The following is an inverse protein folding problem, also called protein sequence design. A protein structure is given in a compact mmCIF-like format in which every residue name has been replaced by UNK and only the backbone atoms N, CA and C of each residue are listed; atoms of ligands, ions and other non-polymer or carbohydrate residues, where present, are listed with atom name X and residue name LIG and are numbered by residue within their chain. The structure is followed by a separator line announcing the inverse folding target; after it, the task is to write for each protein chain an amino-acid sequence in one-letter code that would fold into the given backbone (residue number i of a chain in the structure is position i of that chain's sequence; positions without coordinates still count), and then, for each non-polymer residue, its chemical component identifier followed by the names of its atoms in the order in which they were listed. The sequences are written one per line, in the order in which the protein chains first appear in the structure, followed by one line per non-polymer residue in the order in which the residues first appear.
data_IF_587695852921
#
_entry.id   IF_587695852921
#
_cell.length_a   1.000
_cell.length_b   1.000
_cell.length_c   1.000
_cell.angle_alpha   90.00
_cell.angle_beta   90.00
_cell.angle_gamma   90.00
#
_symmetry.space_group_name_H-M   'P 1'
#
loop_
_entity.id
_entity.type
_entity.pdbx_description
1 polymer ?
#
# COMPACT_ATOMS: atom_id res chain seq x y z
N UNK A 1 -0.77 4.41 -1.40
CA UNK A 1 -1.31 2.90 -0.94
C UNK A 1 -1.56 2.38 -2.02
N UNK A 2 -1.63 1.40 -2.27
CA UNK A 2 -2.33 0.44 -3.55
C UNK A 2 -3.25 -0.42 -3.21
N UNK A 3 -3.92 -0.73 -4.38
CA UNK A 3 -5.23 -1.67 -3.35
C UNK A 3 -4.99 -3.09 -4.42
N UNK A 4 -5.13 -4.17 -4.13
CA UNK A 4 -4.95 -5.26 -5.00
C UNK A 4 -6.79 -6.26 -5.03
N UNK A 5 -7.30 -7.01 -5.37
CA UNK A 5 -8.60 -7.46 -5.58
C UNK A 5 -9.39 -7.89 -4.12
N UNK A 6 -8.60 -8.45 -3.60
CA UNK A 6 -8.34 -9.25 -2.29
C UNK A 6 -7.29 -8.12 -1.30
N UNK A 7 -6.56 -7.83 -1.31
CA UNK A 7 -6.28 -7.01 0.19
C UNK A 7 -5.45 -5.75 -0.27
N UNK A 8 -5.20 -4.62 0.74
CA UNK A 8 -4.14 -3.23 0.45
C UNK A 8 -2.59 -3.36 1.10
N UNK A 9 -1.94 -2.66 0.43
CA UNK A 9 -0.60 -2.37 0.71
C UNK A 9 -0.40 -0.72 1.25
N UNK A 10 0.00 -0.41 2.04
CA UNK A 10 -0.17 1.16 2.47
C UNK A 10 1.38 1.50 3.16
N UNK A 11 2.21 2.00 2.76
CA UNK A 11 3.44 3.10 3.78
C UNK A 11 2.38 4.18 4.51
N UNK A 12 2.50 4.22 5.58
CA UNK A 12 1.49 4.91 6.51
C UNK A 12 2.14 5.44 7.59
N UNK A 13 2.34 6.94 8.13
CA UNK A 13 2.47 7.41 9.35
C UNK A 13 1.74 7.36 10.37
N UNK A 14 1.74 5.97 11.22
CA UNK A 14 1.13 5.99 12.12
C UNK A 14 1.30 6.73 14.36
N UNK A 15 0.47 7.22 14.20
CA UNK A 15 0.86 8.53 15.23
C UNK A 15 0.43 7.95 16.51
N UNK A 16 -0.28 6.86 16.56
CA UNK A 16 -0.92 6.34 17.72
C UNK A 16 -0.65 4.49 18.03
N UNK A 17 -0.86 3.53 18.66
CA UNK A 17 -0.48 2.30 18.02
C UNK A 17 -1.09 1.83 16.60
N UNK A 18 -0.36 0.98 16.13
CA UNK A 18 -1.07 0.14 14.84
C UNK A 18 -2.42 -0.69 15.00
N UNK A 19 -2.21 -1.43 16.15
CA UNK A 19 -3.30 -1.89 16.00
C UNK A 19 -4.76 -1.18 16.52
N UNK A 20 -4.80 -0.08 17.02
CA UNK A 20 -5.89 0.98 17.05
C UNK A 20 -6.00 1.61 15.59
N UNK A 21 -5.34 2.48 15.06
CA UNK A 21 -5.59 2.82 13.70
C UNK A 21 -5.98 1.50 12.72
N UNK A 22 -5.61 0.44 12.65
CA UNK A 22 -5.74 -0.51 12.06
C UNK A 22 -7.47 -1.07 11.63
N UNK A 23 -7.38 -1.13 13.55
CA UNK A 23 -9.04 -1.31 13.93
C UNK A 23 -10.38 -0.78 13.39
N UNK A 24 -9.66 0.82 13.34
CA UNK A 24 -10.51 1.94 13.41
C UNK A 24 -11.02 2.21 11.76
N UNK A 25 -9.89 2.12 11.46
CA UNK A 25 -9.90 2.29 9.76
C UNK A 25 -10.58 1.06 9.04
N UNK A 26 -10.85 -0.34 9.62
CA UNK A 26 -11.46 -1.51 8.95
C UNK A 26 -12.76 -1.39 9.36
N UNK A 27 -13.16 -0.48 10.78
CA UNK A 27 -14.60 -0.22 11.26
C UNK A 27 -15.08 0.71 10.13
N UNK A 28 -13.73 1.94 9.71
CA UNK A 28 -14.80 3.15 9.30
C UNK A 28 -14.88 2.59 7.98
N UNK A 29 -14.15 1.99 7.27
CA UNK A 29 -14.69 0.98 6.08
C UNK A 29 -15.78 0.62 5.91
N UNK A 30 -16.01 -0.81 6.60
CA UNK A 30 -16.97 -2.00 6.80
C UNK A 30 -18.28 -0.85 6.77
N UNK A 31 -18.47 -0.11 7.39
CA UNK A 31 -19.52 1.10 7.66
C UNK A 31 -20.04 1.98 6.27
N UNK A 32 -19.05 1.85 5.42
CA UNK A 32 -19.90 2.47 3.84
C UNK A 32 -19.89 0.89 3.47
N UNK A 33 -19.20 0.30 2.97
CA UNK A 33 -19.33 -1.04 2.10
C UNK A 33 -18.73 -2.05 2.97
N UNK A 34 -19.85 -3.17 2.51
CA UNK A 34 -19.33 -3.98 3.80
C UNK A 34 -18.48 -4.86 3.39
N UNK A 35 -17.56 -5.32 4.11
CA UNK A 35 -16.39 -6.18 3.57
C UNK A 35 -15.83 -7.06 4.72
N UNK A 36 -15.20 -8.17 4.52
CA UNK A 36 -14.76 -9.49 4.93
C UNK A 36 -13.53 -9.62 5.46
N UNK A 37 -13.31 -8.28 6.35
CA UNK A 37 -11.80 -8.42 6.40
C UNK A 37 -11.47 -9.80 7.35
N UNK A 38 -9.67 -10.49 6.38
CA UNK A 38 -8.64 -10.83 7.42
C UNK A 38 -8.48 -10.85 8.95
N UNK A 39 -8.56 -11.74 9.73
CA UNK A 39 -8.23 -11.53 11.32
C UNK A 39 -7.10 -11.10 10.95
N UNK A 40 -6.73 -9.78 11.64
CA UNK A 40 -4.88 -9.84 12.54
C UNK A 40 -4.45 -8.54 11.22
N UNK A 41 -2.93 -8.30 11.01
CA UNK A 41 -2.62 -7.57 9.92
C UNK A 41 -1.51 -7.97 9.76
N UNK A 42 -0.60 -7.92 8.48
CA UNK A 42 0.91 -7.77 8.68
C UNK A 42 1.20 -6.23 8.70
N UNK A 43 2.62 -6.09 9.40
CA UNK A 43 2.69 -4.32 9.50
C UNK A 43 4.15 -4.65 9.67
N UNK A 44 5.37 -3.64 9.02
CA UNK A 44 6.63 -4.21 9.53
C UNK A 44 6.92 -2.31 9.64
N UNK A 45 7.59 -1.63 11.04
CA UNK A 45 7.87 -0.35 11.07
C UNK A 45 9.35 -0.43 10.25
N UNK A 46 9.34 0.62 9.17
CA UNK A 46 10.31 1.00 8.41
C UNK A 46 11.16 2.16 9.33
N UNK A 47 12.67 2.16 8.93
CA UNK A 47 13.45 2.45 10.30
C UNK A 47 14.86 3.62 9.21
N UNK A 48 14.78 3.32 8.36
CA UNK A 48 15.77 4.06 6.94
C UNK A 48 14.99 4.68 5.57
N UNK A 49 15.67 5.72 5.19
CA UNK A 49 15.04 6.15 3.99
C UNK A 49 15.06 4.84 2.53
N UNK A 50 16.16 4.05 2.83
CA UNK A 50 16.25 3.50 1.97
C UNK A 50 15.29 2.12 1.90
N UNK A 51 14.77 1.45 3.41
CA UNK A 51 14.02 0.77 3.62
C UNK A 51 12.64 1.10 2.87
N UNK A 52 12.36 2.88 3.29
CA UNK A 52 11.29 2.76 2.59
C UNK A 52 11.34 2.59 1.17
N UNK A 53 12.46 3.01 -0.01
CA UNK A 53 12.44 3.07 -1.64
C UNK A 53 12.17 1.59 -1.41
N UNK A 54 12.94 0.43 -1.09
CA UNK A 54 12.86 -0.98 -1.10
C UNK A 54 11.50 -1.52 -0.74
N UNK A 55 10.75 -0.84 -0.01
CA UNK A 55 8.95 -1.48 0.29
C UNK A 55 8.21 -0.95 -0.59
N UNK A 56 8.53 0.46 -0.72
CA UNK A 56 7.72 1.26 -1.92
C UNK A 56 7.92 0.64 -3.32
N UNK A 57 8.96 0.34 -3.85
CA UNK A 57 9.33 0.15 -5.45
C UNK A 57 8.60 -1.59 -5.56
N UNK A 58 8.49 -2.18 -4.27
CA UNK A 58 8.17 -3.70 -3.57
C UNK A 58 6.32 -3.51 -3.77
N UNK A 59 5.91 -3.11 -3.60
CA UNK A 59 4.31 -2.67 -3.38
C UNK A 59 4.13 -2.28 -4.80
N UNK A 60 4.80 -1.42 -5.63
CA UNK A 60 4.57 -0.99 -6.68
C UNK A 60 4.35 -1.87 -7.92
N UNK A 61 5.61 -2.88 -8.03
CA UNK A 61 5.35 -3.82 -8.64
C UNK A 61 4.22 -5.39 -8.39
N UNK A 62 3.47 -5.26 -6.84
CA UNK A 62 2.61 -6.47 -6.78
C UNK A 62 1.56 -6.81 -7.83
N UNK A 63 0.97 -5.50 -8.49
CA UNK A 63 0.02 -6.02 -9.87
C UNK A 63 0.63 -6.36 -10.72
N UNK A 64 1.74 -6.21 -10.95
CA UNK A 64 2.99 -6.40 -12.25
C UNK A 64 3.39 -8.27 -12.25
N UNK A 65 3.45 -8.46 -10.51
CA UNK A 65 3.63 -9.55 -10.10
C UNK A 65 2.68 -10.49 -10.32
N UNK A 66 1.24 -10.21 -10.08
CA UNK A 66 0.54 -10.88 -9.43
C UNK A 66 -0.67 -10.63 -11.40
N UNK A 67 0.50 -10.16 -12.33
CA UNK A 67 -0.35 -11.03 -13.40
C UNK A 67 -1.51 -9.56 -14.17
N UNK A 68 -1.87 -8.73 -13.43
CA UNK A 68 -2.58 -8.29 -13.40
C UNK A 68 -2.28 -6.93 -14.55
N UNK A 69 -1.48 -6.86 -14.69
CA UNK A 69 -0.93 -5.62 -15.79
C UNK A 69 0.55 -6.05 -15.64
N UNK A 70 0.74 -5.65 -17.66
CA UNK A 70 2.36 -5.40 -18.13
C UNK A 70 3.34 -4.59 -17.36
N UNK A 71 2.76 -3.42 -16.90
CA UNK A 71 3.39 -2.54 -16.66
C UNK A 71 2.93 -1.67 -15.14
N UNK A 72 3.57 -1.38 -14.36
CA UNK A 72 2.90 -1.08 -13.11
C UNK A 72 2.59 0.50 -13.12
N UNK A 73 2.00 1.03 -14.16
CA UNK A 73 1.82 2.44 -14.43
C UNK A 73 0.25 2.18 -14.99
N UNK A 74 0.38 1.06 -15.37
CA UNK A 74 -1.51 0.67 -15.69
C UNK A 74 -2.31 0.39 -15.02
N UNK A 75 -1.62 -0.20 -13.25
CA UNK A 75 -2.69 -0.32 -12.71
C UNK A 75 -3.63 1.35 -11.64
N UNK A 76 -4.73 1.37 -11.75
CA UNK A 76 -5.43 2.64 -11.83
C UNK A 76 -5.65 2.75 -10.31
N UNK A 77 -5.39 1.78 -9.49
CA UNK A 77 -5.78 1.53 -8.26
C UNK A 77 -4.63 1.85 -6.94
N UNK A 78 -4.00 2.41 -7.40
CA UNK A 78 -2.28 3.22 -7.12
C UNK A 78 -3.06 5.03 -6.13
N UNK A 79 -2.92 5.07 -4.99
CA UNK A 79 -2.80 6.67 -4.43
C UNK A 79 -1.88 6.84 -3.88
N UNK A 80 -1.17 8.18 -3.97
CA UNK A 80 -0.11 8.69 -3.54
C UNK A 80 -0.01 9.47 -2.87
N UNK A 81 0.32 10.43 -2.05
CA UNK A 81 0.29 11.41 -0.97
C UNK A 81 1.67 12.11 -0.60
N UNK A 82 1.56 13.09 -1.24
CA UNK A 82 3.06 14.01 -0.43
C UNK A 82 3.53 14.22 0.65
N UNK A 83 4.26 13.20 1.14
CA UNK A 83 5.14 12.89 2.29
C UNK A 83 6.08 14.06 2.51
N UNK A 84 6.11 15.15 2.52
CA UNK A 84 7.10 16.31 3.16
C UNK A 84 7.94 15.93 1.69
N UNK A 85 8.06 16.37 0.62
CA UNK A 85 8.60 16.71 -0.55
C UNK A 85 9.38 15.51 -0.95
N UNK A 86 8.89 14.38 -0.81
CA UNK A 86 8.72 12.91 -1.77
C UNK A 86 7.80 13.12 -3.28
N UNK A 87 8.66 13.65 -4.17
CA UNK A 87 7.67 13.60 -5.70
C UNK A 87 6.99 12.00 -5.51
N UNK A 88 6.54 11.81 -6.27
CA UNK A 88 5.77 10.06 -6.94
C UNK A 88 6.70 10.25 -7.98
N UNK A 89 8.00 8.71 -7.58
CA UNK A 89 8.12 8.08 -7.98
C UNK A 89 8.02 8.06 -9.46
N UNK A 90 8.86 7.91 -10.99
CA UNK A 90 8.38 7.25 -12.17
C UNK A 90 8.41 5.86 -11.63
N UNK A 91 7.48 5.11 -12.02
CA UNK A 91 7.25 3.77 -11.48
C UNK A 91 8.22 3.15 -12.49
N UNK A 92 9.00 2.25 -12.36
CA UNK A 92 9.65 1.33 -12.78
C UNK A 92 9.20 0.36 -13.30
N UNK A 93 8.41 0.24 -14.47
CA UNK A 93 8.30 -0.64 -15.77
C UNK A 93 9.57 -1.90 -15.70
N UNK A 94 9.47 -2.69 -15.35
CA UNK A 94 9.61 -4.06 -16.09
C UNK A 94 9.61 -5.45 -15.42
N UNK A 95 9.01 -6.25 -15.90
CA UNK A 95 9.04 -7.61 -15.01
C UNK A 95 10.22 -7.90 -16.58
N UNK A 96 10.92 -8.32 -15.73
CA UNK A 96 12.18 -9.62 -16.55
C UNK A 96 11.72 -10.82 -16.19
#
# INVERSE_FOLDING_TARGET
MLAMPDHLHGIVRIPRGITSVLGEFKRDYSYRVTTLWQKGSFDHRLRTYGHYLEKRDYILANPVRAGFVLAGEQWPYVKWWDVQGFPRPEIVGEAS
#
